data_IF_464807150022
#
_entry.id   IF_464807150022
#
_cell.length_a   1.000
_cell.length_b   1.000
_cell.length_c   1.000
_cell.angle_alpha   90.00
_cell.angle_beta   90.00
_cell.angle_gamma   90.00
#
_symmetry.space_group_name_H-M   'P 1'
#
loop_
_entity.id
_entity.type
_entity.pdbx_description
1 polymer ?
#
# COMPACT_ATOMS: atom_id res chain seq x y z
N UNK A 1 7.65 -7.42 -16.59
CA UNK A 1 7.24 -7.01 -15.18
C UNK A 1 6.81 -8.45 -14.85
N UNK A 2 6.75 -8.51 -13.75
CA UNK A 2 6.44 -9.38 -12.83
C UNK A 2 4.70 -8.61 -12.61
N UNK A 3 3.94 -9.61 -12.29
CA UNK A 3 2.83 -9.08 -11.52
C UNK A 3 2.53 -8.73 -9.96
N UNK A 4 2.66 -8.02 -9.68
CA UNK A 4 2.75 -7.61 -8.21
C UNK A 4 1.29 -6.80 -7.37
N UNK A 5 0.34 -6.78 -8.57
CA UNK A 5 -1.01 -6.27 -7.64
C UNK A 5 -2.14 -7.17 -8.88
N UNK A 6 -2.96 -7.08 -8.53
CA UNK A 6 -3.98 -7.94 -9.18
C UNK A 6 -5.41 -7.03 -8.56
N UNK A 7 -6.16 -7.27 -9.82
CA UNK A 7 -7.38 -6.07 -9.95
C UNK A 7 -8.48 -7.20 -10.48
N UNK A 8 -9.72 -7.41 -9.48
CA UNK A 8 -10.59 -7.87 -9.91
C UNK A 8 -11.78 -7.15 -9.52
N UNK A 9 -12.77 -6.97 -10.59
CA UNK A 9 -14.02 -6.03 -10.45
C UNK A 9 -15.31 -6.77 -10.32
N UNK A 10 -16.11 -7.11 -8.83
CA UNK A 10 -16.72 -7.53 -8.44
C UNK A 10 -18.53 -6.65 -8.88
N UNK A 11 -19.33 -7.42 -8.20
CA UNK A 11 -20.81 -6.81 -8.38
C UNK A 11 -20.79 -5.61 -7.64
N UNK A 12 -20.31 -5.09 -6.89
CA UNK A 12 -20.10 -3.77 -5.78
C UNK A 12 -19.05 -3.36 -5.20
N UNK A 13 -17.90 -3.97 -5.51
CA UNK A 13 -16.54 -3.47 -4.83
C UNK A 13 -16.01 -3.96 -5.99
N UNK A 14 -14.87 -3.27 -6.14
CA UNK A 14 -13.04 -3.45 -6.85
C UNK A 14 -12.42 -3.98 -5.73
N UNK A 15 -12.08 -5.26 -6.23
CA UNK A 15 -10.71 -5.81 -4.74
C UNK A 15 -9.52 -5.40 -5.68
N UNK A 16 -8.29 -4.95 -5.06
CA UNK A 16 -6.65 -4.85 -5.27
C UNK A 16 -6.28 -5.52 -4.07
N UNK A 17 -5.71 -6.80 -4.65
CA UNK A 17 -4.68 -7.67 -4.10
C UNK A 17 -3.56 -7.44 -4.36
N UNK A 18 -1.95 -7.29 -2.85
CA UNK A 18 -1.33 -6.93 -3.37
C UNK A 18 -0.26 -7.85 -2.66
N UNK A 19 0.70 -8.77 -3.81
CA UNK A 19 1.25 -9.86 -3.59
C UNK A 19 2.48 -9.74 -4.77
N UNK A 20 3.70 -9.39 -3.59
CA UNK A 20 5.01 -9.49 -4.33
C UNK A 20 5.76 -10.77 -3.85
N UNK A 21 5.27 -11.64 -3.56
CA UNK A 21 5.60 -12.63 -2.61
C UNK A 21 6.46 -13.23 -1.46
N UNK A 22 6.36 -11.51 -1.47
CA UNK A 22 7.53 -11.31 0.04
C UNK A 22 6.76 -10.76 1.00
N UNK A 23 7.04 -9.17 1.07
CA UNK A 23 6.36 -8.47 2.52
C UNK A 23 5.50 -7.14 1.51
N UNK A 24 5.13 -6.98 1.18
CA UNK A 24 4.59 -6.61 0.05
C UNK A 24 5.20 -4.48 -0.03
N UNK A 25 6.33 -4.68 -0.27
CA UNK A 25 7.57 -3.14 0.01
C UNK A 25 7.14 -2.48 -1.54
N UNK A 26 7.15 -1.46 -1.26
CA UNK A 26 6.75 -0.34 -1.93
C UNK A 26 7.98 0.36 -2.86
N UNK A 27 8.77 -0.74 -4.05
CA UNK A 27 8.81 0.05 -4.43
C UNK A 27 8.17 1.05 -5.80
N UNK A 28 8.87 1.41 -6.79
CA UNK A 28 8.06 1.79 -8.00
C UNK A 28 7.64 0.69 -8.77
N UNK A 29 7.71 -0.03 -9.47
CA UNK A 29 7.05 -1.22 -9.94
C UNK A 29 5.29 -1.35 -9.04
N UNK A 30 5.74 -1.44 -7.81
CA UNK A 30 4.28 -2.00 -7.24
C UNK A 30 3.67 -0.23 -6.89
N UNK A 31 3.83 0.89 -6.76
CA UNK A 31 3.17 1.99 -6.79
C UNK A 31 2.50 1.63 -8.20
N UNK A 32 3.54 1.70 -9.32
CA UNK A 32 2.50 2.08 -10.59
C UNK A 32 2.01 0.86 -10.49
N UNK A 33 2.13 -0.23 -10.43
CA UNK A 33 0.73 -1.15 -10.62
C UNK A 33 -0.68 -0.86 -9.81
N UNK A 34 -0.41 -0.54 -8.49
CA UNK A 34 -1.48 0.26 -7.63
C UNK A 34 -1.84 1.01 -8.09
N UNK A 35 -1.27 2.22 -8.74
CA UNK A 35 -2.26 3.26 -9.15
C UNK A 35 -3.09 2.90 -10.75
N UNK A 36 -1.93 2.03 -11.40
CA UNK A 36 -3.29 1.39 -12.51
C UNK A 36 -4.36 0.65 -12.06
N UNK A 37 -4.51 -0.24 -10.71
CA UNK A 37 -5.56 -1.15 -10.64
C UNK A 37 -6.96 0.36 -10.00
N UNK A 38 -6.17 1.32 -9.57
CA UNK A 38 -6.51 2.18 -8.68
C UNK A 38 -7.87 3.11 -10.08
N UNK A 39 -6.72 3.10 -11.07
CA UNK A 39 -7.56 3.67 -12.22
C UNK A 39 -8.68 3.11 -12.66
N UNK A 40 -8.51 1.60 -13.10
CA UNK A 40 -9.64 0.63 -12.87
C UNK A 40 -10.66 0.98 -12.34
N UNK A 41 -10.50 0.87 -11.09
CA UNK A 41 -11.28 1.30 -9.74
C UNK A 41 -12.21 2.10 -9.82
N UNK A 42 -11.47 3.43 -10.20
CA UNK A 42 -12.19 4.91 -10.14
C UNK A 42 -12.87 4.69 -11.28
N UNK A 43 -12.47 4.54 -12.81
CA UNK A 43 -13.96 4.21 -14.07
C UNK A 43 -14.90 3.16 -13.49
N UNK A 44 -14.84 2.28 -12.85
CA UNK A 44 -15.66 1.36 -12.16
C UNK A 44 -16.74 1.93 -11.26
N UNK A 45 -16.19 2.99 -10.07
CA UNK A 45 -17.32 4.04 -9.51
C UNK A 45 -17.25 3.00 -8.18
N UNK A 46 -16.92 2.10 -7.42
CA UNK A 46 -17.44 1.13 -6.85
C UNK A 46 -16.66 1.25 -5.46
N UNK A 47 -17.23 1.03 -4.01
CA UNK A 47 -16.48 0.73 -2.93
C UNK A 47 -14.75 0.09 -3.33
N UNK A 48 -14.10 0.49 -3.00
CA UNK A 48 -12.74 -0.54 -3.21
C UNK A 48 -12.10 -0.91 -1.98
N UNK A 49 -11.57 -2.10 -1.69
CA UNK A 49 -11.04 -3.14 -0.65
C UNK A 49 -9.30 -2.92 -1.49
N UNK A 50 -8.71 -2.97 -0.84
CA UNK A 50 -7.37 -2.97 -1.12
C UNK A 50 -6.47 -4.16 -0.07
N UNK A 51 -5.88 -5.27 -0.03
CA UNK A 51 -5.74 -6.14 0.48
C UNK A 51 -4.24 -6.53 0.07
N UNK A 52 -3.66 -7.33 1.22
CA UNK A 52 -2.76 -8.08 1.15
C UNK A 52 -2.37 -9.10 1.10
N UNK A 53 -1.11 -9.86 0.93
CA UNK A 53 -1.06 -11.64 1.41
C UNK A 53 -1.36 -11.72 2.82
N UNK A 54 -1.95 -13.12 2.92
CA UNK A 54 -2.04 -13.55 4.52
C UNK A 54 -0.53 -13.28 5.09
N UNK A 55 -0.96 -12.90 5.90
CA UNK A 55 -0.12 -12.29 7.75
C UNK A 55 1.02 -10.72 7.21
N UNK A 56 0.89 -10.24 5.61
CA UNK A 56 1.46 -9.52 5.20
C UNK A 56 0.69 -8.37 4.67
N UNK A 57 0.53 -7.36 5.03
CA UNK A 57 -0.15 -6.15 3.91
C UNK A 57 0.40 -5.21 3.55
N UNK A 58 1.56 -4.41 4.28
CA UNK A 58 2.77 -3.64 3.31
C UNK A 58 3.93 -4.05 4.57
N UNK A 59 5.13 -3.85 4.17
CA UNK A 59 6.08 -3.44 5.33
C UNK A 59 6.74 -2.23 5.13
N UNK A 60 6.06 -1.45 3.99
CA UNK A 60 6.69 0.24 3.66
C UNK A 60 7.42 -0.12 2.51
N UNK A 61 8.26 0.96 2.36
CA UNK A 61 9.05 1.11 1.48
C UNK A 61 10.21 0.56 0.88
N UNK A 62 10.81 0.18 -0.21
CA UNK A 62 11.63 -0.91 -0.94
C UNK A 62 13.41 -0.24 0.04
N UNK A 63 13.43 -1.27 0.92
CA UNK A 63 14.87 -0.75 1.64
C UNK A 63 15.70 -1.01 0.45
N UNK A 64 15.76 -1.70 -0.69
CA UNK A 64 17.19 -1.74 -1.48
C UNK A 64 16.96 -0.25 -2.19
N UNK A 65 15.94 0.84 -2.38
CA UNK A 65 15.76 1.81 -3.32
C UNK A 65 16.43 2.82 -2.20
N UNK A 66 15.53 2.50 -0.73
CA UNK A 66 16.29 3.58 0.11
C UNK A 66 17.88 3.62 0.22
N UNK A 67 18.32 2.32 0.27
CA UNK A 67 19.59 2.29 0.47
C UNK A 67 20.63 2.81 -0.45
N UNK A 68 19.61 2.90 -1.50
CA UNK A 68 20.52 3.93 -2.82
C UNK A 68 21.07 5.46 -2.53
N UNK A 69 19.94 6.09 -1.83
CA UNK A 69 19.68 7.44 -1.64
C UNK A 69 19.53 8.39 -2.16
N UNK A 70 19.81 9.76 -2.16
CA UNK A 70 19.55 10.83 -3.40
C UNK A 70 18.15 10.96 -4.28
N UNK A 71 18.27 11.00 -5.04
CA UNK A 71 16.99 11.53 -6.10
C UNK A 71 16.11 10.59 -6.08
N UNK A 72 16.88 9.25 -6.41
CA UNK A 72 15.49 8.05 -6.30
C UNK A 72 14.50 7.66 -5.14
N UNK A 73 15.37 8.07 -3.80
CA UNK A 73 14.64 8.20 -2.16
C UNK A 73 13.50 9.18 -2.10
N UNK A 74 14.35 11.20 -2.95
CA UNK A 74 13.30 11.48 -2.84
C UNK A 74 12.17 11.17 -3.69
N UNK A 75 12.42 10.59 -4.80
CA UNK A 75 11.41 10.39 -6.03
C UNK A 75 10.45 9.20 -5.51
N UNK A 76 10.86 8.55 -4.54
CA UNK A 76 9.91 7.12 -4.06
C UNK A 76 9.02 7.63 -2.73
N UNK A 77 9.83 8.26 -2.00
CA UNK A 77 8.87 9.08 -0.83
C UNK A 77 7.81 10.19 -1.57
N UNK A 78 8.13 10.59 -2.76
CA UNK A 78 7.27 11.20 -3.01
C UNK A 78 5.93 10.96 -3.92
N UNK A 79 6.73 9.59 -4.33
CA UNK A 79 5.27 8.98 -4.90
C UNK A 79 4.54 8.20 -4.00
N UNK A 80 4.79 8.01 -2.86
CA UNK A 80 3.89 7.41 -1.31
C UNK A 80 3.17 8.23 -0.78
N UNK A 81 3.84 9.24 -0.49
CA UNK A 81 2.54 10.71 -0.38
C UNK A 81 1.36 11.18 -1.25
N UNK A 82 2.20 10.86 -2.64
CA UNK A 82 1.15 10.82 -3.57
C UNK A 82 0.11 9.47 -3.79
N UNK A 83 0.76 8.36 -3.39
CA UNK A 83 -0.41 7.60 -3.25
C UNK A 83 -1.60 7.63 -2.28
N UNK A 84 -0.57 7.89 -0.76
CA UNK A 84 -1.44 8.15 0.55
C UNK A 84 -2.81 9.42 0.07
N UNK A 85 -1.92 10.79 -0.74
CA UNK A 85 -3.48 11.33 -0.73
C UNK A 85 -4.21 11.08 -2.09
N UNK A 86 -3.93 9.90 -2.87
CA UNK A 86 -5.06 9.74 -3.66
C UNK A 86 -6.17 8.90 -2.98
N UNK A 87 -5.32 7.93 -2.23
CA UNK A 87 -6.46 7.60 -1.33
C UNK A 87 -7.31 8.34 -0.65
N UNK A 88 -7.10 9.44 0.08
CA UNK A 88 -8.13 10.35 0.54
C UNK A 88 -8.27 11.13 -0.16
N UNK A 89 -8.23 11.46 -1.58
CA UNK A 89 -9.24 11.96 -1.82
C UNK A 89 -9.90 11.47 -3.11
N UNK A 90 -9.77 9.84 -2.58
CA UNK A 90 -10.67 9.08 -4.05
C UNK A 90 -11.83 8.75 -3.75
N UNK A 91 -12.98 9.21 -5.10
CA UNK A 91 -14.28 9.33 -4.89
C UNK A 91 -14.89 8.04 -4.93
N UNK A 92 -14.75 6.66 -4.88
CA UNK A 92 -15.43 5.81 -4.10
C UNK A 92 -14.93 5.49 -3.01
N UNK A 93 -15.43 4.89 -1.80
CA UNK A 93 -15.06 4.47 -0.67
C UNK A 93 -13.94 3.37 -0.87
N UNK A 94 -12.76 4.27 -0.28
CA UNK A 94 -11.57 2.78 0.08
C UNK A 94 -11.50 2.16 1.65
N UNK A 95 -11.94 0.93 1.61
CA UNK A 95 -11.49 0.14 2.25
C UNK A 95 -9.82 -0.58 2.30
N UNK A 96 -9.23 -0.47 3.46
CA UNK A 96 -7.92 -1.43 3.95
C UNK A 96 -8.18 -2.89 4.41
N UNK A 97 -8.08 -3.94 3.81
CA UNK A 97 -8.22 -5.05 4.37
C UNK A 97 -6.80 -5.67 4.91
N UNK A 98 -6.31 -5.19 6.24
CA UNK A 98 -5.13 -5.25 7.18
C UNK A 98 -4.54 -6.56 7.06
N UNK A 99 -4.38 -7.75 6.36
CA UNK A 99 -4.37 -8.74 6.15
C UNK A 99 -2.77 -9.52 6.85
N UNK A 100 -2.40 -8.45 7.86
CA UNK A 100 -1.18 -8.95 8.54
C UNK A 100 -0.61 -7.79 8.83
N UNK A 101 1.23 -7.90 8.75
CA UNK A 101 1.97 -6.85 9.18
C UNK A 101 1.54 -5.61 8.70
N UNK A 102 1.40 -4.24 8.79
CA UNK A 102 1.35 -3.07 8.50
C UNK A 102 2.72 -1.62 9.10
N UNK A 103 3.69 -1.92 8.19
CA UNK A 103 5.12 -0.84 8.78
C UNK A 103 5.43 0.04 7.93
N UNK A 104 5.87 0.70 8.84
CA UNK A 104 6.72 2.22 7.88
C UNK A 104 4.86 2.81 6.76
N UNK A 105 5.52 3.13 5.96
CA UNK A 105 4.62 3.65 4.75
C UNK A 105 3.50 3.07 4.61
N UNK A 106 3.28 1.29 5.16
CA UNK A 106 2.20 0.49 4.87
C UNK A 106 1.10 0.80 6.24
N UNK A 107 1.89 1.36 7.74
CA UNK A 107 1.26 1.75 8.27
C UNK A 107 0.47 2.95 8.23
N UNK A 108 1.08 3.88 6.89
CA UNK A 108 0.61 5.21 6.77
C UNK A 108 -0.53 4.81 5.92
N UNK A 109 -0.26 3.92 4.91
CA UNK A 109 -1.57 3.73 4.06
C UNK A 109 -2.97 3.87 4.92
N UNK A 110 -2.91 2.82 5.96
CA UNK A 110 -4.03 2.72 7.08
C UNK A 110 -4.83 3.91 7.06
N UNK A 111 -3.94 5.15 7.42
CA UNK A 111 -4.39 6.70 8.26
C UNK A 111 -5.47 6.98 6.60
N UNK A 112 -4.98 6.48 5.28
CA UNK A 112 -5.20 7.50 4.45
C UNK A 112 -6.55 6.89 3.82
N UNK A 113 -7.39 5.46 4.43
CA UNK A 113 -8.73 5.43 4.06
C UNK A 113 -9.59 5.53 4.68
N UNK A 114 -10.47 5.41 4.21
CA UNK A 114 -11.93 5.68 4.67
C UNK A 114 -12.23 4.90 6.18
N UNK A 115 -12.22 3.36 5.56
CA UNK A 115 -12.09 2.54 6.58
C UNK A 115 -11.17 1.22 6.55
N UNK A 116 -10.71 0.91 7.97
CA UNK A 116 -9.77 -0.45 7.49
C UNK A 116 -10.04 -1.26 8.82
N UNK A 117 -10.28 -2.39 8.58
CA UNK A 117 -10.37 -3.90 8.80
C UNK A 117 -9.02 -4.80 9.30
N UNK A 118 -8.67 -4.76 10.61
CA UNK A 118 -7.23 -5.66 10.45
C UNK A 118 -7.86 -7.24 11.04
N UNK A 119 -6.59 -8.07 10.77
CA UNK A 119 -7.08 -9.59 10.88
C UNK A 119 -6.47 -9.56 12.57
N UNK A 120 -7.26 -10.58 13.42
CA UNK A 120 -6.54 -10.28 14.84
C UNK A 120 -5.28 -11.46 14.73
N UNK A 121 -4.29 -11.23 15.12
CA UNK A 121 -3.40 -11.99 15.55
C UNK A 121 -2.39 -11.50 15.94
N UNK A 122 -0.94 -12.10 16.01
CA UNK A 122 0.23 -11.23 16.24
C UNK A 122 0.89 -10.53 15.50
N UNK A 123 -0.07 -9.32 14.75
CA UNK A 123 0.78 -8.68 14.16
C UNK A 123 0.93 -7.09 14.07
N UNK A 124 2.05 -6.65 13.51
CA UNK A 124 2.30 -5.16 13.70
C UNK A 124 2.20 -4.03 13.35
N UNK A 125 1.78 -2.87 13.47
CA UNK A 125 1.45 -2.08 12.79
C UNK A 125 1.72 -0.80 13.70
N UNK A 126 2.76 -0.39 12.52
CA UNK A 126 3.44 1.23 13.16
C UNK A 126 4.60 1.43 12.59
N UNK A 127 5.39 2.23 13.21
CA UNK A 127 6.42 3.10 12.44
C UNK A 127 7.40 2.39 13.04
N UNK A 128 8.14 1.13 12.34
CA UNK A 128 9.69 1.29 12.98
C UNK A 128 11.12 1.68 12.52
N UNK A 129 10.72 2.82 12.10
CA UNK A 129 11.62 3.52 11.35
C UNK A 129 13.04 3.99 11.83
N UNK A 130 12.73 4.25 13.50
CA UNK A 130 13.88 4.60 14.55
C UNK A 130 14.75 3.16 14.87
N UNK A 131 13.87 1.97 14.93
CA UNK A 131 14.69 0.23 15.21
C UNK A 131 15.35 0.00 14.09
N UNK A 132 15.52 0.42 12.60
CA UNK A 132 15.95 0.76 12.04
C UNK A 132 17.18 1.14 11.33
N UNK A 133 17.04 2.94 12.53
CA UNK A 133 18.17 3.55 11.97
C UNK A 133 17.73 4.54 10.98
N UNK A 134 16.36 4.74 10.52
CA UNK A 134 15.98 5.73 9.93
C UNK A 134 15.28 6.71 11.01
N UNK A 135 14.74 8.03 10.37
CA UNK A 135 14.23 8.84 10.39
C UNK A 135 12.11 8.32 9.74
N UNK A 136 11.51 9.01 10.90
CA UNK A 136 10.24 9.23 10.54
C UNK A 136 9.78 10.33 9.35
N UNK A 137 8.99 10.13 8.40
CA UNK A 137 8.65 10.53 7.51
C UNK A 137 7.92 11.71 7.67
#
# INVERSE_FOLDING_TARGET
>A
MSRLVEYVQHDYYSLITLDDGKANALGFAMLEQINGALDEAEAAGKTVIIIGRPGKFCAGFDLSVMGQGGESVVRLLRAGALLSRRLLDFPPPVILAVSGHALAMGALLTLSADFRIGIHGNFKIGLNEVSIGMTLP
#
